data_IF_455473226133
#
_entry.id   IF_455473226133
#
_cell.length_a   1.000
_cell.length_b   1.000
_cell.length_c   1.000
_cell.angle_alpha   90.00
_cell.angle_beta   90.00
_cell.angle_gamma   90.00
#
_symmetry.space_group_name_H-M   'P 1'
#
loop_
_entity.id
_entity.type
_entity.pdbx_description
1 polymer ?
#
# COMPACT_ATOMS: atom_id res chain seq x y z
N UNK A 1 4.87 -18.41 4.34
CA UNK A 1 6.57 -18.39 3.34
C UNK A 1 7.20 -17.24 2.57
N UNK A 2 8.13 -17.45 2.37
CA UNK A 2 8.92 -16.14 2.11
C UNK A 2 8.50 -16.00 0.06
N UNK A 3 7.13 -15.39 -0.35
CA UNK A 3 6.82 -15.13 -1.13
C UNK A 3 8.33 -14.21 -1.92
N UNK A 4 8.60 -14.76 -2.75
CA UNK A 4 9.71 -14.65 -4.32
C UNK A 4 8.91 -13.71 -5.47
N UNK A 5 7.30 -13.99 -5.74
CA UNK A 5 6.79 -13.64 -6.21
C UNK A 5 5.83 -12.37 -6.45
N UNK A 6 5.31 -11.94 -6.98
CA UNK A 6 4.06 -11.24 -7.03
C UNK A 6 2.57 -11.71 -7.31
N UNK A 7 1.91 -11.49 -6.62
CA UNK A 7 0.54 -12.92 -6.99
C UNK A 7 -0.41 -12.06 -7.99
N UNK A 8 -0.24 -11.03 -8.15
CA UNK A 8 -1.22 -10.22 -9.40
C UNK A 8 -0.66 -10.56 -11.01
N UNK A 9 0.97 -10.62 -11.04
CA UNK A 9 1.69 -10.79 -11.88
C UNK A 9 2.77 -12.08 -12.60
N UNK A 10 3.15 -12.45 -11.01
CA UNK A 10 4.29 -13.96 -11.43
C UNK A 10 5.18 -12.97 -11.35
N UNK A 11 5.70 -11.61 -11.48
CA UNK A 11 7.15 -11.08 -11.18
C UNK A 11 7.87 -11.02 -10.24
N UNK A 12 8.83 -11.42 -10.19
CA UNK A 12 10.05 -11.66 -9.28
C UNK A 12 10.35 -10.37 -8.51
N UNK A 13 9.85 -10.42 -7.09
CA UNK A 13 9.70 -8.98 -5.76
C UNK A 13 11.11 -8.53 -6.10
N UNK A 14 11.91 -7.48 -5.48
CA UNK A 14 12.37 -7.03 -5.40
C UNK A 14 12.67 -6.21 -3.84
N UNK A 15 13.51 -6.42 -3.33
CA UNK A 15 14.00 -6.03 -2.20
C UNK A 15 14.60 -4.48 -2.50
N UNK A 16 13.60 -3.36 -1.73
CA UNK A 16 13.92 -2.01 -1.77
C UNK A 16 13.63 -1.55 -0.39
N UNK A 17 14.43 -0.34 -0.38
CA UNK A 17 14.21 0.70 0.89
C UNK A 17 13.24 1.35 0.22
N UNK A 18 12.16 1.47 0.74
CA UNK A 18 10.95 2.56 0.42
C UNK A 18 10.26 3.43 1.82
N UNK A 19 9.78 4.19 1.32
CA UNK A 19 8.85 4.56 2.86
C UNK A 19 7.59 3.96 3.31
N UNK A 20 7.55 4.32 4.67
CA UNK A 20 6.30 3.49 5.54
C UNK A 20 5.01 3.40 4.00
N UNK A 21 4.82 4.09 3.25
CA UNK A 21 3.15 4.04 2.76
C UNK A 21 3.33 2.48 1.83
N UNK A 22 2.33 1.99 1.79
CA UNK A 22 2.24 0.85 1.30
C UNK A 22 2.13 0.83 -0.49
N UNK A 23 1.37 1.81 -0.54
CA UNK A 23 1.72 2.26 -2.06
C UNK A 23 2.74 2.77 -2.91
N UNK A 24 2.69 4.04 -2.11
CA UNK A 24 4.06 4.90 -2.44
C UNK A 24 5.38 4.36 -2.47
N UNK A 25 6.66 5.08 -2.47
CA UNK A 25 7.84 5.12 -1.78
C UNK A 25 9.04 4.00 -2.73
N UNK A 26 8.27 3.72 -3.68
CA UNK A 26 9.17 3.07 -4.94
C UNK A 26 10.19 3.63 -5.70
N UNK A 27 9.41 4.57 -6.03
CA UNK A 27 10.34 5.53 -7.06
C UNK A 27 11.03 6.92 -6.32
N UNK A 28 11.93 7.46 -7.19
CA UNK A 28 12.84 7.96 -6.25
C UNK A 28 12.21 9.66 -5.92
N UNK A 29 11.42 9.95 -6.72
CA UNK A 29 10.68 11.48 -6.71
C UNK A 29 9.78 11.20 -5.24
N UNK A 30 8.93 9.91 -5.30
CA UNK A 30 8.46 10.17 -3.76
C UNK A 30 9.47 9.70 -2.51
N UNK A 31 10.40 8.99 -2.81
CA UNK A 31 11.53 8.48 -1.41
C UNK A 31 12.07 10.24 -1.71
N UNK A 32 12.13 11.15 -1.97
CA UNK A 32 12.76 12.76 -1.71
C UNK A 32 11.83 13.29 -1.41
N UNK A 33 10.41 12.98 -0.97
CA UNK A 33 9.51 14.43 -0.55
C UNK A 33 8.59 13.47 0.53
N UNK A 34 8.99 11.91 0.81
CA UNK A 34 7.99 11.09 1.75
C UNK A 34 7.84 12.02 3.09
N UNK A 35 8.66 12.20 3.66
CA UNK A 35 8.83 13.14 4.85
C UNK A 35 8.08 14.42 4.94
N UNK A 36 7.78 15.27 3.90
CA UNK A 36 6.65 16.35 3.65
C UNK A 36 5.15 15.64 4.17
N UNK A 37 4.82 14.19 3.63
CA UNK A 37 3.74 13.85 3.43
C UNK A 37 3.30 13.13 4.83
N UNK A 38 2.06 13.21 5.51
CA UNK A 38 1.50 12.07 6.59
C UNK A 38 1.49 11.07 5.90
N UNK A 39 1.25 10.51 6.99
CA UNK A 39 1.43 8.79 6.76
C UNK A 39 0.10 8.18 8.10
N UNK A 40 -0.58 7.92 7.39
CA UNK A 40 -1.97 7.15 8.06
C UNK A 40 -1.89 5.21 8.44
N UNK A 41 -2.44 4.93 9.46
CA UNK A 41 -2.27 3.65 9.79
C UNK A 41 -4.14 3.62 9.05
N UNK A 42 -4.52 3.25 8.40
CA UNK A 42 -6.15 2.30 8.32
C UNK A 42 -6.31 1.29 8.16
N UNK A 43 -7.56 0.79 8.67
CA UNK A 43 -7.94 -0.61 8.51
C UNK A 43 -9.19 -0.57 7.89
N UNK A 44 -8.66 -1.23 6.73
CA UNK A 44 -9.60 -2.01 5.23
C UNK A 44 -10.95 -2.52 5.96
N UNK A 45 -11.94 -3.09 4.78
CA UNK A 45 -12.38 -4.24 5.32
C UNK A 45 -12.10 -5.63 5.51
N UNK A 46 -12.46 -6.24 6.78
CA UNK A 46 -12.09 -7.60 7.16
C UNK A 46 -11.08 -7.59 7.98
N UNK A 47 -10.39 -6.28 8.76
CA UNK A 47 -9.55 -5.88 9.99
C UNK A 47 -8.55 -5.64 9.27
N UNK A 48 -8.28 -5.88 7.86
CA UNK A 48 -6.81 -5.44 7.11
C UNK A 48 -6.21 -4.15 7.72
N UNK A 49 -5.00 -4.02 7.44
CA UNK A 49 -4.29 -2.82 7.79
C UNK A 49 -3.29 -2.53 7.20
N UNK A 50 -3.37 -1.37 6.63
CA UNK A 50 -2.72 -0.25 5.62
C UNK A 50 -2.21 0.77 5.95
N UNK A 51 -0.59 1.21 5.79
CA UNK A 51 -0.30 2.43 6.40
C UNK A 51 -0.15 3.10 5.00
N UNK A 52 -0.96 4.31 4.45
CA UNK A 52 -1.19 4.81 3.38
C UNK A 52 -0.92 6.46 3.98
N UNK A 53 0.44 7.39 2.32
CA UNK A 53 0.11 9.06 2.77
C UNK A 53 -1.13 9.54 2.16
N UNK A 54 -1.41 10.68 2.98
CA UNK A 54 -2.17 11.70 2.60
C UNK A 54 -2.75 11.90 1.26
N UNK A 55 -1.68 11.15 0.55
CA UNK A 55 -1.62 11.78 -0.77
C UNK A 55 -3.05 10.38 -1.52
N UNK A 56 -2.62 9.34 -0.94
CA UNK A 56 -2.91 7.84 -1.62
C UNK A 56 -4.20 7.79 -0.30
N UNK A 57 -4.53 8.15 0.29
CA UNK A 57 -5.16 7.86 1.50
C UNK A 57 -6.74 8.81 0.77
N UNK A 58 -6.59 10.08 0.02
CA UNK A 58 -7.85 10.91 -0.73
C UNK A 58 -8.15 10.10 -1.99
N UNK A 59 -7.26 9.44 -3.04
CA UNK A 59 -7.75 8.41 -3.79
C UNK A 59 -7.78 6.86 -3.49
N UNK A 60 -8.57 6.55 -3.10
CA UNK A 60 -8.77 5.34 -2.22
C UNK A 60 -10.08 4.57 -3.09
N UNK A 61 -10.91 5.25 -3.78
CA UNK A 61 -11.58 5.22 -4.73
C UNK A 61 -11.54 4.83 -6.09
N UNK A 62 -10.03 4.96 -6.55
CA UNK A 62 -8.86 4.40 -7.28
C UNK A 62 -8.49 2.83 -7.43
N UNK A 63 -8.66 2.32 -6.02
CA UNK A 63 -7.74 0.85 -6.31
C UNK A 63 -9.07 -0.16 -6.71
N UNK A 64 -8.58 -1.30 -6.95
CA UNK A 64 -9.30 -2.37 -7.36
C UNK A 64 -10.00 -2.76 -5.93
N UNK A 65 -10.89 -3.18 -5.49
CA UNK A 65 -11.75 -3.34 -4.61
C UNK A 65 -11.13 -5.02 -4.33
N UNK A 66 -11.29 -5.74 -5.40
CA UNK A 66 -10.38 -7.44 -5.31
C UNK A 66 -8.94 -7.24 -4.85
N UNK A 67 -8.45 -6.48 -4.47
CA UNK A 67 -7.37 -6.68 -3.72
C UNK A 67 -7.79 -6.39 -1.89
N UNK A 68 -8.76 -6.14 -1.77
CA UNK A 68 -9.58 -6.12 -0.10
C UNK A 68 -10.59 -7.26 0.06
N UNK A 69 -10.59 -8.01 -1.19
CA UNK A 69 -11.40 -9.28 -1.07
C UNK A 69 -12.84 -8.72 -1.21
N UNK A 70 -12.96 -7.36 -2.07
CA UNK A 70 -14.29 -7.37 -2.28
C UNK A 70 -15.02 -7.70 -3.43
N UNK A 71 -16.42 -7.97 -3.71
CA UNK A 71 -16.75 -8.22 -5.41
C UNK A 71 -15.79 -7.11 -6.36
N UNK A 72 -15.69 -7.71 -7.40
CA UNK A 72 -15.32 -7.66 -8.71
C UNK A 72 -16.63 -5.80 -8.93
N UNK A 73 -16.26 -4.72 -9.53
CA UNK A 73 -16.98 -3.69 -9.42
C UNK A 73 -17.69 -2.67 -8.29
N UNK A 74 -17.33 -3.45 -6.85
CA UNK A 74 -17.61 -2.59 -5.59
C UNK A 74 -16.59 -1.42 -6.25
N UNK A 75 -17.34 0.03 -5.77
CA UNK A 75 -16.87 1.09 -5.75
C UNK A 75 -16.67 1.09 -4.07
N UNK A 76 -15.19 1.25 -3.57
CA UNK A 76 -14.48 1.97 -2.24
C UNK A 76 -15.55 3.23 -2.05
N UNK A 77 -15.42 3.61 -1.18
CA UNK A 77 -15.84 4.58 -0.35
C UNK A 77 -14.75 4.91 1.06
N UNK A 78 -15.08 6.05 1.23
CA UNK A 78 -14.51 6.56 2.97
C UNK A 78 -15.09 5.58 3.81
N UNK A 79 -16.28 4.71 3.81
CA UNK A 79 -17.21 4.14 4.81
C UNK A 79 -16.21 2.95 4.47
N UNK A 80 -15.45 2.43 3.52
CA UNK A 80 -14.91 0.71 3.42
C UNK A 80 -13.73 0.79 4.30
N UNK A 81 -13.18 2.43 5.24
CA UNK A 81 -12.01 2.66 5.86
C UNK A 81 -12.13 2.96 7.04
N UNK A 82 -11.82 2.71 8.04
CA UNK A 82 -11.58 3.20 9.36
C UNK A 82 -9.86 3.84 9.50
N UNK A 83 -9.70 5.19 9.61
CA UNK A 83 -8.76 5.66 10.19
C UNK A 83 -8.24 5.25 11.83
N UNK A 84 -7.17 4.51 11.58
CA UNK A 84 -6.38 4.19 13.22
C UNK A 84 -5.59 5.35 13.97
N UNK A 85 -4.57 5.83 13.16
CA UNK A 85 -3.58 6.38 13.78
C UNK A 85 -2.79 7.22 13.00
N UNK A 86 -2.28 8.30 13.13
CA UNK A 86 -1.33 8.60 12.41
C UNK A 86 0.23 8.49 12.50
N UNK A 87 1.30 7.79 12.00
CA UNK A 87 2.11 6.95 11.70
C UNK A 87 3.28 7.51 12.05
N UNK A 88 3.99 8.01 13.03
CA UNK A 88 4.88 8.68 13.33
C UNK A 88 6.72 8.93 13.20
N UNK A 89 6.46 7.06 13.07
CA UNK A 89 7.87 6.70 12.77
C UNK A 89 7.60 6.22 11.31
N UNK A 90 8.45 7.28 10.48
CA UNK A 90 8.21 7.81 9.18
C UNK A 90 9.67 6.80 8.41
N UNK A 91 10.55 6.36 9.16
CA UNK A 91 11.29 5.68 8.42
C UNK A 91 11.48 4.75 7.82
N UNK A 92 12.57 4.36 6.71
CA UNK A 92 12.37 3.89 5.51
C UNK A 92 13.09 2.75 6.20
N UNK A 93 11.85 1.71 5.60
CA UNK A 93 12.04 0.27 5.73
C UNK A 93 12.31 -0.66 4.63
N UNK A 94 12.71 -1.76 4.71
CA UNK A 94 12.93 -2.19 3.70
C UNK A 94 11.65 -3.41 3.26
N UNK A 95 11.32 -3.01 2.34
CA UNK A 95 10.13 -3.87 1.87
C UNK A 95 10.01 -4.72 0.47
N UNK A 96 9.35 -5.79 0.05
CA UNK A 96 9.51 -6.23 -1.06
C UNK A 96 8.33 -5.82 -2.19
N UNK A 97 8.78 -5.29 -3.60
CA UNK A 97 7.92 -4.06 -4.30
C UNK A 97 8.21 -5.30 -5.53
N UNK A 98 6.75 -5.17 -6.13
CA UNK A 98 6.97 -5.36 -7.32
C UNK A 98 7.22 -4.15 -8.95
N UNK A 99 8.25 -4.41 -9.76
CA UNK A 99 8.39 -3.58 -10.64
C UNK A 99 7.63 -3.09 -11.58
N UNK A 100 6.58 -4.36 -11.91
CA UNK A 100 5.79 -3.94 -12.77
C UNK A 100 4.26 -3.23 -12.60
N UNK A 101 3.91 -3.83 -11.36
CA UNK A 101 2.70 -3.66 -10.41
C UNK A 101 3.08 -2.05 -9.73
N UNK A 102 4.18 -1.63 -9.69
CA UNK A 102 4.57 -0.85 -8.78
C UNK A 102 3.89 -0.50 -7.66
N UNK A 103 3.68 -1.74 -6.82
CA UNK A 103 2.95 -1.72 -5.40
C UNK A 103 3.72 -2.80 -4.21
N UNK A 104 3.72 -2.45 -3.28
CA UNK A 104 4.51 -2.90 -1.89
C UNK A 104 3.59 -4.37 -1.67
N UNK A 105 4.78 -5.29 -1.53
CA UNK A 105 3.83 -6.83 -1.01
C UNK A 105 3.19 -6.44 -0.27
N UNK A 106 2.80 -5.68 1.59
CA UNK A 106 1.81 -5.58 1.92
C UNK A 106 0.33 -5.74 1.03
N UNK A 107 0.46 -4.65 0.29
CA UNK A 107 -0.38 -4.79 -0.57
C UNK A 107 -0.85 -5.87 -1.71
N UNK A 108 0.31 -6.26 -1.71
CA UNK A 108 0.24 -7.77 -2.77
C UNK A 108 -0.28 -9.11 -1.84
N UNK A 109 -0.39 -9.07 -0.67
CA UNK A 109 -0.75 -10.84 -0.19
C UNK A 109 -1.84 -10.50 0.08
N UNK A 110 -2.83 -10.05 -0.35
CA UNK A 110 -4.54 -9.73 -0.27
C UNK A 110 -4.96 -10.59 -0.96
N UNK A 111 -4.19 -11.43 -2.18
CA UNK A 111 -5.46 -12.64 -3.36
C UNK A 111 -5.38 -13.77 -2.56
#
# INVERSE_FOLDING_TARGET
>A
MKETNCPLDGTTLLLKRGTPCGEGGADDFELDHFEEHRVHECVVYHGLKLVLGDFYDVDFGSYDPTYFGFEKRKRMGYEDFEWVREVTDTRRREGKYCPECHYKMPLLTFV
#
